data_IF_593580017020
#
_entry.id   IF_593580017020
#
_cell.length_a   1.000
_cell.length_b   1.000
_cell.length_c   1.000
_cell.angle_alpha   90.00
_cell.angle_beta   90.00
_cell.angle_gamma   90.00
#
_symmetry.space_group_name_H-M   'P 1'
#
loop_
_entity.id
_entity.type
_entity.pdbx_description
1 polymer ?
#
# COMPACT_ATOMS: atom_id res chain seq x y z
N UNK A 1 2.10 21.72 22.54
CA UNK A 1 2.13 20.30 22.27
C UNK A 1 2.11 19.86 20.60
N UNK A 2 2.86 18.71 20.44
CA UNK A 2 2.80 18.63 18.91
C UNK A 2 2.05 17.68 18.72
N UNK A 3 1.51 17.95 17.80
CA UNK A 3 -0.15 17.36 16.87
C UNK A 3 0.68 15.85 16.38
N UNK A 4 0.36 14.71 17.28
CA UNK A 4 0.35 13.45 16.66
C UNK A 4 0.04 12.94 15.35
N UNK A 5 -0.71 13.61 14.85
CA UNK A 5 -1.57 13.03 13.19
C UNK A 5 -0.60 13.52 12.27
N UNK A 6 0.52 14.78 12.52
CA UNK A 6 1.50 15.35 11.77
C UNK A 6 2.40 13.88 11.11
N UNK A 7 2.65 12.95 12.17
CA UNK A 7 3.63 11.93 12.15
C UNK A 7 2.84 11.17 10.45
N UNK A 8 1.84 10.31 10.79
CA UNK A 8 0.77 9.79 9.41
C UNK A 8 0.48 10.82 8.28
N UNK A 9 0.29 11.92 8.35
CA UNK A 9 0.41 12.61 7.48
C UNK A 9 1.74 12.91 6.57
N UNK A 10 3.00 13.01 7.41
CA UNK A 10 4.23 12.59 6.63
C UNK A 10 4.67 10.93 5.85
N UNK A 11 3.95 10.03 6.74
CA UNK A 11 3.77 8.85 6.32
C UNK A 11 3.38 8.42 5.05
N UNK A 12 1.98 9.27 5.03
CA UNK A 12 1.31 9.28 3.86
C UNK A 12 1.72 9.82 2.64
N UNK A 13 2.04 10.56 2.30
CA UNK A 13 2.71 11.53 1.69
C UNK A 13 4.27 11.15 1.24
N UNK A 14 4.85 10.31 2.20
CA UNK A 14 6.44 9.77 1.59
C UNK A 14 5.94 8.72 1.24
N UNK A 15 4.61 7.57 1.44
CA UNK A 15 4.16 6.32 1.03
C UNK A 15 3.71 7.14 -0.38
N UNK A 16 2.92 7.96 -0.26
CA UNK A 16 2.70 7.89 -1.57
C UNK A 16 3.88 8.18 -2.82
N UNK A 17 4.61 8.89 -2.48
CA UNK A 17 6.06 9.64 -3.49
C UNK A 17 6.99 8.40 -3.66
N UNK A 18 6.87 7.30 -2.52
CA UNK A 18 7.61 5.97 -2.71
C UNK A 18 6.91 5.12 -3.61
N UNK A 19 5.90 5.25 -3.55
CA UNK A 19 4.97 4.00 -4.62
C UNK A 19 4.99 5.36 -5.97
N UNK A 20 5.07 6.15 -6.18
CA UNK A 20 4.81 6.97 -7.74
C UNK A 20 6.54 6.60 -8.34
N UNK A 21 7.36 6.80 -7.15
CA UNK A 21 8.87 6.11 -7.71
C UNK A 21 9.32 4.79 -8.83
N UNK A 22 8.51 4.02 -7.82
CA UNK A 22 8.54 2.97 -7.90
C UNK A 22 7.33 2.30 -9.15
N UNK A 23 6.49 2.79 -8.99
CA UNK A 23 5.30 2.15 -10.16
C UNK A 23 5.71 2.64 -11.71
N UNK A 24 6.51 4.07 -11.90
CA UNK A 24 7.05 4.53 -12.23
C UNK A 24 8.54 3.79 -13.12
N UNK A 25 9.19 3.45 -12.27
CA UNK A 25 10.03 2.68 -12.65
C UNK A 25 9.78 1.05 -13.36
N UNK A 26 8.65 0.84 -13.10
CA UNK A 26 7.69 -0.21 -13.20
C UNK A 26 7.58 -0.07 -15.24
N UNK A 27 6.84 0.55 -15.32
CA UNK A 27 6.67 0.85 -16.85
C UNK A 27 7.61 0.74 -17.60
N UNK A 28 8.55 1.09 -17.17
CA UNK A 28 10.06 0.53 -18.29
C UNK A 28 10.54 -0.83 -18.37
N UNK A 29 9.63 -1.75 -17.86
CA UNK A 29 9.77 -3.53 -17.54
C UNK A 29 9.88 -3.95 -18.69
N UNK A 30 10.71 -4.93 -19.58
CA UNK A 30 10.63 -5.34 -20.68
C UNK A 30 9.43 -6.28 -20.68
N UNK A 31 9.05 -7.03 -21.70
CA UNK A 31 7.79 -7.90 -21.64
C UNK A 31 7.98 -9.07 -20.83
N UNK A 32 7.37 -9.52 -20.27
CA UNK A 32 7.72 -10.95 -19.21
C UNK A 32 8.30 -10.85 -18.11
N UNK A 33 9.25 -9.47 -17.67
CA UNK A 33 9.46 -9.19 -16.32
C UNK A 33 8.96 -9.02 -15.31
N UNK A 34 7.41 -7.94 -15.36
CA UNK A 34 6.75 -7.86 -14.56
C UNK A 34 6.38 -9.18 -13.69
N UNK A 35 5.74 -10.34 -14.69
CA UNK A 35 4.87 -11.72 -13.82
C UNK A 35 6.30 -12.66 -13.93
N UNK A 36 7.70 -12.45 -14.11
CA UNK A 36 8.47 -13.70 -14.26
C UNK A 36 8.52 -14.15 -12.71
N UNK A 37 9.08 -15.30 -12.38
CA UNK A 37 9.68 -16.06 -11.61
C UNK A 37 10.63 -15.75 -10.18
N UNK A 38 10.67 -14.81 -9.36
CA UNK A 38 11.82 -14.53 -8.51
C UNK A 38 11.68 -15.02 -6.81
N UNK A 39 12.65 -15.05 -6.91
CA UNK A 39 13.31 -15.42 -5.02
C UNK A 39 12.36 -14.18 -4.25
N UNK A 40 11.59 -14.77 -3.44
CA UNK A 40 10.46 -14.00 -2.69
C UNK A 40 9.52 -14.53 -1.85
N UNK A 41 8.82 -13.84 -0.73
CA UNK A 41 8.11 -14.18 0.04
C UNK A 41 6.65 -14.38 -1.27
N UNK A 42 6.42 -13.81 -2.27
CA UNK A 42 5.81 -13.43 -3.32
C UNK A 42 6.26 -13.82 -4.64
N UNK A 43 5.95 -14.86 -5.44
CA UNK A 43 7.08 -15.14 -6.26
C UNK A 43 7.28 -14.32 -7.68
N UNK A 44 6.77 -12.86 -7.28
CA UNK A 44 6.72 -12.40 -8.68
C UNK A 44 6.61 -10.38 -8.40
N UNK A 45 6.93 -9.41 -9.04
CA UNK A 45 6.55 -8.25 -9.04
C UNK A 45 5.37 -8.02 -8.87
N UNK A 46 4.69 -8.82 -9.97
CA UNK A 46 3.01 -8.44 -10.26
C UNK A 46 2.52 -9.05 -8.97
N UNK A 47 2.65 -10.30 -8.39
CA UNK A 47 2.25 -10.72 -7.23
C UNK A 47 2.18 -10.16 -6.01
N UNK A 48 3.57 -9.40 -5.78
CA UNK A 48 3.75 -8.61 -4.68
C UNK A 48 3.27 -7.14 -4.62
N UNK A 49 3.17 -6.43 -6.04
CA UNK A 49 2.48 -5.18 -6.02
C UNK A 49 0.89 -5.40 -6.22
N UNK A 50 0.20 -6.61 -6.60
CA UNK A 50 -1.47 -6.91 -6.33
C UNK A 50 -1.27 -6.97 -4.81
N UNK A 51 -0.89 -7.55 -4.13
CA UNK A 51 -0.68 -7.49 -2.42
C UNK A 51 -0.93 -6.28 -1.78
N UNK A 52 0.43 -5.48 -2.72
CA UNK A 52 0.39 -4.08 -1.46
C UNK A 52 -0.97 -3.76 -1.59
N UNK A 53 -1.44 -3.38 -2.68
CA UNK A 53 -2.92 -2.76 -3.38
C UNK A 53 -3.90 -2.94 -2.91
N UNK A 54 -3.84 -4.68 -2.76
CA UNK A 54 -5.45 -4.95 -2.02
C UNK A 54 -5.11 -4.76 -0.58
N UNK A 55 -4.20 -4.72 0.12
CA UNK A 55 -3.89 -4.48 1.53
C UNK A 55 -4.60 -3.10 1.70
N UNK A 56 -3.67 -2.48 0.65
CA UNK A 56 -4.11 -0.64 1.19
C UNK A 56 -5.64 -0.52 0.65
N UNK A 57 -6.20 -1.40 -0.02
CA UNK A 57 -7.63 -1.26 -0.50
C UNK A 57 -8.52 -1.63 0.49
N UNK A 58 -8.03 -3.06 1.39
CA UNK A 58 -8.70 -3.25 2.66
C UNK A 58 -8.65 -2.51 3.90
N UNK A 59 -7.35 -1.69 4.13
CA UNK A 59 -7.29 -1.44 5.45
C UNK A 59 -7.78 0.17 5.13
N UNK A 60 -7.45 0.96 3.98
CA UNK A 60 -8.31 2.35 3.62
C UNK A 60 -9.67 2.50 4.14
N UNK A 61 -10.54 1.26 3.05
CA UNK A 61 -11.86 1.40 3.19
C UNK A 61 -12.16 1.32 4.44
N UNK A 62 -11.40 0.43 5.32
CA UNK A 62 -11.60 0.12 7.66
C UNK A 62 -11.70 1.27 7.68
N UNK A 63 -10.64 1.85 7.77
CA UNK A 63 -9.97 3.70 8.09
C UNK A 63 -11.10 4.36 7.61
N UNK A 64 -11.77 4.17 6.48
CA UNK A 64 -12.86 5.25 6.30
C UNK A 64 -14.05 5.07 7.18
N UNK A 65 -14.48 3.74 7.48
CA UNK A 65 -15.66 3.25 8.03
C UNK A 65 -16.31 2.10 6.83
N UNK A 66 -15.39 2.15 6.09
CA UNK A 66 -16.57 1.12 5.15
C UNK A 66 -16.10 -0.42 5.69
N UNK A 67 -17.06 -1.08 4.82
CA UNK A 67 -16.99 -2.77 5.21
C UNK A 67 -16.74 -3.67 4.04
N UNK A 68 -16.11 -3.02 3.08
CA UNK A 68 -14.74 -4.27 1.92
C UNK A 68 -14.45 -5.38 2.53
N UNK A 69 -13.74 -5.53 3.62
CA UNK A 69 -13.81 -6.30 4.33
C UNK A 69 -12.57 -7.80 3.23
N UNK A 70 -13.49 -9.13 3.48
CA UNK A 70 -12.42 -10.50 2.58
C UNK A 70 -12.68 -10.17 0.96
N UNK A 71 -13.64 -8.97 0.70
CA UNK A 71 -14.11 -8.57 -0.78
C UNK A 71 -13.10 -8.40 -1.57
N UNK A 72 -11.89 -7.84 -0.97
CA UNK A 72 -11.01 -7.20 -1.12
C UNK A 72 -9.73 -8.28 -1.99
N UNK A 73 -9.62 -9.91 -1.34
CA UNK A 73 -9.05 -11.28 -1.53
C UNK A 73 -10.04 -11.85 -2.69
N UNK A 74 -11.22 -11.46 -3.13
CA UNK A 74 -11.86 -12.31 -3.95
C UNK A 74 -11.03 -12.16 -5.63
N UNK A 75 -9.68 -11.16 -6.04
CA UNK A 75 -9.00 -11.54 -7.23
C UNK A 75 -8.04 -11.24 -6.11
N UNK A 76 -7.12 -11.66 -5.79
CA UNK A 76 -5.76 -11.89 -5.64
C UNK A 76 -4.94 -10.91 -6.31
N UNK A 77 -5.14 -11.05 -7.65
CA UNK A 77 -4.33 -10.37 -8.75
C UNK A 77 -5.18 -9.75 -9.87
N UNK A 78 -5.83 -7.98 -9.56
CA UNK A 78 -6.64 -7.58 -10.12
C UNK A 78 -6.15 -6.83 -11.54
N UNK A 79 -4.87 -6.67 -11.00
CA UNK A 79 -4.08 -6.21 -12.75
C UNK A 79 -3.00 -7.10 -13.26
N UNK A 80 -2.85 -7.07 -14.25
CA UNK A 80 -1.75 -7.64 -15.38
C UNK A 80 -0.95 -7.06 -15.65
N UNK A 81 -0.94 -5.93 -15.75
CA UNK A 81 0.24 -4.96 -16.02
C UNK A 81 0.53 -4.00 -14.94
N UNK A 82 1.44 -3.13 -15.13
CA UNK A 82 2.21 -2.06 -14.53
C UNK A 82 1.66 -0.68 -14.42
N UNK A 83 0.71 -0.57 -15.47
CA UNK A 83 0.43 0.94 -16.20
C UNK A 83 -1.33 1.09 -15.48
N UNK A 84 -1.73 -0.11 -15.30
CA UNK A 84 -3.17 0.07 -15.02
C UNK A 84 -2.88 -0.22 -12.79
N UNK A 85 -2.66 -1.18 -12.40
CA UNK A 85 -2.26 -1.26 -11.28
C UNK A 85 -1.57 -0.18 -10.73
N UNK A 86 -0.43 0.88 -11.78
CA UNK A 86 -0.04 2.02 -11.17
C UNK A 86 -1.32 2.97 -10.88
N UNK A 87 -2.10 3.40 -11.67
CA UNK A 87 -3.28 3.76 -11.60
C UNK A 87 -4.20 3.47 -10.29
N UNK A 88 -4.69 2.21 -10.24
CA UNK A 88 -5.12 2.37 -8.69
C UNK A 88 -4.43 2.18 -7.48
N UNK A 89 -3.08 2.29 -7.60
CA UNK A 89 -2.24 2.54 -6.49
C UNK A 89 -2.02 3.97 -5.90
N UNK A 90 -2.26 4.82 -7.37
CA UNK A 90 -2.35 6.28 -7.05
C UNK A 90 -3.74 6.90 -6.38
N UNK A 91 -4.85 6.01 -7.09
CA UNK A 91 -5.85 6.26 -6.14
C UNK A 91 -6.47 6.01 -4.84
N UNK A 92 -5.93 5.13 -4.39
CA UNK A 92 -5.66 4.14 -3.23
C UNK A 92 -4.89 5.37 -1.92
N UNK A 93 -3.56 5.66 -3.02
CA UNK A 93 -2.49 6.62 -2.19
C UNK A 93 -3.48 8.24 -1.65
N UNK A 94 -4.14 8.36 -2.74
CA UNK A 94 -4.64 9.80 -2.41
C UNK A 94 -5.90 9.67 -1.68
N UNK A 95 -6.73 8.68 -1.26
CA UNK A 95 -7.47 8.14 -0.39
C UNK A 95 -6.45 8.04 0.99
N UNK A 96 -5.25 7.67 1.19
CA UNK A 96 -4.84 7.39 2.45
C UNK A 96 -4.52 9.04 2.79
N UNK A 97 -4.20 9.55 1.61
CA UNK A 97 -3.56 10.88 2.11
C UNK A 97 -4.72 12.49 2.50
N UNK A 98 -5.47 11.76 2.08
CA UNK A 98 -6.86 12.30 2.10
C UNK A 98 -7.73 12.18 4.09
N UNK A 99 -7.48 11.07 3.95
CA UNK A 99 -7.62 10.76 5.78
C UNK A 99 -6.86 11.54 6.57
N UNK A 100 -5.53 10.63 6.11
CA UNK A 100 -4.30 11.26 7.22
C UNK A 100 -3.94 13.12 7.41
N UNK A 101 -4.35 13.98 6.65
CA UNK A 101 -4.88 15.05 6.43
C UNK A 101 -6.11 15.74 7.52
N UNK A 102 -6.85 14.69 7.26
CA UNK A 102 -8.55 15.51 8.31
C UNK A 102 -8.21 14.78 9.69
N UNK A 103 -7.42 13.61 9.87
CA UNK A 103 -7.70 13.71 11.13
C UNK A 103 -6.99 14.25 12.23
N UNK A 104 -7.28 14.51 13.58
CA UNK A 104 -6.32 14.59 13.95
C UNK A 104 -5.79 14.31 15.60
N UNK A 105 -5.94 14.83 16.59
CA UNK A 105 -5.37 13.45 17.56
C UNK A 105 -6.26 12.83 18.64
N UNK A 106 -7.74 13.19 18.67
CA UNK A 106 -8.88 12.71 19.08
C UNK A 106 -9.37 11.56 17.90
N UNK A 107 -9.12 11.89 16.75
CA UNK A 107 -9.65 10.49 15.90
C UNK A 107 -8.52 9.58 15.46
N UNK A 108 -6.97 9.95 15.69
CA UNK A 108 -6.06 8.62 16.03
C UNK A 108 -6.60 8.01 17.32
N UNK A 109 -6.80 8.01 18.20
CA UNK A 109 -7.19 7.42 19.25
C UNK A 109 -9.14 6.32 19.32
N UNK A 110 -9.48 6.67 18.03
CA UNK A 110 -10.89 6.27 17.66
C UNK A 110 -11.02 4.33 17.19
N UNK A 111 -12.04 3.43 17.82
CA UNK A 111 -11.84 2.52 17.40
C UNK A 111 -12.05 2.30 16.07
N UNK A 112 -11.64 1.27 15.17
CA UNK A 112 -12.11 1.46 13.62
C UNK A 112 -12.21 -0.23 13.89
N UNK A 113 -13.54 -0.81 13.34
CA UNK A 113 -13.87 -1.95 12.79
C UNK A 113 -13.50 -2.46 11.44
N UNK A 114 -12.88 -3.41 11.52
CA UNK A 114 -12.03 -4.15 10.41
C UNK A 114 -13.15 -5.27 10.57
N UNK A 115 -13.57 -5.69 9.13
CA UNK A 115 -14.37 -6.89 9.23
C UNK A 115 -13.43 -7.93 8.45
N UNK A 116 -13.42 -8.73 8.72
CA UNK A 116 -12.81 -10.55 8.37
C UNK A 116 -13.68 -11.27 8.53
N UNK A 117 -14.71 -11.09 7.49
CA UNK A 117 -15.89 -12.22 7.32
C UNK A 117 -16.84 -12.56 8.81
N UNK A 118 -16.12 -13.86 8.97
CA UNK A 118 -16.73 -14.15 10.02
C UNK A 118 -16.68 -13.22 11.50
N UNK A 119 -15.92 -12.27 11.32
CA UNK A 119 -15.84 -11.98 13.15
C UNK A 119 -15.52 -10.49 12.59
N UNK A 120 -15.62 -9.10 13.37
CA UNK A 120 -15.34 -7.96 13.39
C UNK A 120 -14.37 -7.83 14.59
N UNK A 121 -12.54 -7.44 13.89
CA UNK A 121 -11.72 -6.79 14.81
C UNK A 121 -11.94 -5.10 15.24
N UNK A 122 -11.54 -5.59 16.48
CA UNK A 122 -11.58 -3.49 16.59
C UNK A 122 -9.86 -3.46 17.11
N UNK A 123 -9.79 -2.08 16.20
CA UNK A 123 -8.35 -1.84 17.07
C UNK A 123 -8.24 -0.24 16.63
N UNK A 124 -7.20 0.42 17.12
CA UNK A 124 -7.63 1.71 17.60
C UNK A 124 -7.26 2.37 16.19
N UNK A 125 -7.19 3.60 15.62
CA UNK A 125 -6.96 4.09 13.82
C UNK A 125 -5.51 4.09 14.29
N UNK A 126 -4.52 4.89 14.76
CA UNK A 126 -3.13 5.09 15.29
C UNK A 126 -2.82 3.83 14.85
N UNK A 127 -3.06 2.39 15.36
CA UNK A 127 -2.32 1.05 15.33
C UNK A 127 -2.64 0.45 13.86
N UNK A 128 -3.68 0.87 13.39
CA UNK A 128 -3.96 0.58 12.47
C UNK A 128 -3.73 1.03 11.18
N UNK A 129 -2.94 2.44 11.33
CA UNK A 129 -2.04 3.22 10.60
C UNK A 129 -0.80 2.98 10.39
N UNK A 130 -0.03 2.64 11.58
CA UNK A 130 0.99 2.06 11.83
C UNK A 130 1.68 0.72 11.05
N UNK A 131 0.47 -0.17 11.66
CA UNK A 131 0.85 -1.95 10.50
C UNK A 131 0.56 -1.14 8.87
N UNK A 132 -0.65 -0.49 8.48
CA UNK A 132 -0.30 -0.05 6.94
C UNK A 132 0.88 0.09 6.86
N UNK A 133 1.32 1.31 7.45
CA UNK A 133 2.76 1.86 6.37
C UNK A 133 4.15 0.90 7.07
N UNK A 134 3.87 -0.07 7.64
CA UNK A 134 4.94 -0.54 8.08
C UNK A 134 4.68 -2.15 6.84
N UNK A 135 3.37 -2.81 6.45
CA UNK A 135 2.90 -3.27 5.80
C UNK A 135 3.88 -2.85 4.39
N UNK A 136 3.42 -1.60 3.62
CA UNK A 136 3.90 -0.71 2.86
C UNK A 136 5.26 -1.29 2.09
N UNK A 137 5.90 -0.22 3.67
CA UNK A 137 7.11 -0.39 3.36
C UNK A 137 7.77 -2.00 3.35
N UNK A 138 7.46 -2.66 4.08
CA UNK A 138 8.58 -4.01 4.15
C UNK A 138 8.25 -5.04 2.26
N UNK A 139 6.68 -4.82 2.13
CA UNK A 139 6.58 -5.13 0.17
C UNK A 139 7.27 -4.45 -0.58
N UNK A 140 7.27 -3.00 -0.30
CA UNK A 140 7.86 -2.57 -1.22
C UNK A 140 9.24 -2.99 -1.28
N UNK A 141 9.81 -3.19 -0.09
CA UNK A 141 11.65 -3.82 0.00
C UNK A 141 11.69 -4.60 -0.72
N UNK A 142 11.01 -5.58 -0.71
CA UNK A 142 10.73 -6.61 -1.83
C UNK A 142 10.82 -6.59 -3.00
N UNK A 143 9.24 -5.28 -3.50
CA UNK A 143 9.48 -5.04 -4.74
C UNK A 143 11.18 -4.57 -5.43
N UNK A 144 11.14 -3.51 -4.74
CA UNK A 144 12.93 -2.74 -4.93
C UNK A 144 13.72 -4.41 -5.05
N UNK A 145 14.18 -4.73 -4.28
CA UNK A 145 14.85 -6.13 -4.56
C UNK A 145 14.60 -6.66 -5.79
N UNK A 146 13.77 -7.06 -6.23
CA UNK A 146 13.44 -7.97 -7.04
C UNK A 146 13.60 -7.24 -8.00
N UNK A 147 13.37 -5.90 -8.15
CA UNK A 147 13.98 -4.85 -9.28
C UNK A 147 15.18 -4.98 -10.05
N UNK A 148 15.92 -5.21 -9.04
CA UNK A 148 17.48 -5.52 -9.44
C UNK A 148 17.99 -6.64 -10.30
N UNK A 149 16.76 -7.64 -10.73
CA UNK A 149 17.30 -8.56 -11.33
C UNK A 149 16.00 -8.40 -12.39
N UNK A 150 15.62 -7.03 -13.03
CA UNK A 150 15.20 -6.64 -14.38
C UNK A 150 16.25 -6.15 -15.01
N UNK A 151 15.72 -5.74 -16.02
CA UNK A 151 16.16 -4.34 -16.95
C UNK A 151 15.93 -3.08 -16.43
N UNK A 152 15.07 -2.78 -15.45
CA UNK A 152 14.77 -1.83 -14.90
C UNK A 152 15.72 -1.26 -13.67
N UNK A 153 16.56 -0.27 -13.23
CA UNK A 153 17.41 -0.14 -12.63
C UNK A 153 16.35 0.72 -10.94
N UNK A 154 16.56 -0.14 -9.82
CA UNK A 154 15.66 0.46 -8.71
C UNK A 154 15.50 1.86 -8.21
N UNK A 155 14.70 2.50 -8.07
CA UNK A 155 14.65 3.85 -7.81
C UNK A 155 15.15 4.09 -6.38
N UNK A 156 15.58 5.24 -6.24
CA UNK A 156 15.65 5.77 -4.97
C UNK A 156 14.36 5.85 -4.06
N UNK A 157 13.59 5.29 -2.89
CA UNK A 157 12.51 5.11 -2.24
C UNK A 157 12.69 5.71 -0.77
N UNK A 158 13.52 5.89 -0.34
CA UNK A 158 14.02 6.69 1.37
C UNK A 158 14.08 7.75 1.11
N UNK A 159 14.74 8.83 0.36
CA UNK A 159 14.86 9.97 0.01
C UNK A 159 13.66 11.24 -0.65
N UNK A 160 13.32 12.13 0.22
CA UNK A 160 12.25 13.23 -0.01
C UNK A 160 12.94 14.19 0.48
#
# INVERSE_FOLDING_TARGET
>A
MTDPSRVFRKLALNNAMANWRLHAALVGLKPGEFESPRIGFFPSLKTTLNHILIVDWFYVDALEGGTLGPKAWENEQPFDNPLALYGAQLDVDRRLIDLCTTIGAFELTRVIAIHRGSRVQYDRMDDVLSHLFQHQTHHRGQVHAMLAGTSVKPPQLDEF
#
